data_IF_504964932398
#
_entry.id   IF_504964932398
#
_cell.length_a   1.000
_cell.length_b   1.000
_cell.length_c   1.000
_cell.angle_alpha   90.00
_cell.angle_beta   90.00
_cell.angle_gamma   90.00
#
_symmetry.space_group_name_H-M   'P 1'
#
loop_
_entity.id
_entity.type
_entity.pdbx_description
1 polymer ?
#
# COMPACT_ATOMS: atom_id res chain seq x y z
N UNK A 1 2.76 -30.02 -27.02
CA UNK A 1 2.76 -30.59 -25.68
C UNK A 1 4.24 -30.64 -25.00
N UNK A 2 4.44 -29.33 -24.87
CA UNK A 2 5.92 -29.43 -24.28
C UNK A 2 5.80 -29.24 -22.70
N UNK A 3 6.53 -30.64 -22.29
CA UNK A 3 6.74 -31.53 -20.74
C UNK A 3 7.03 -30.27 -19.68
N UNK A 4 6.56 -29.36 -19.41
CA UNK A 4 6.78 -28.74 -18.06
C UNK A 4 7.11 -29.58 -17.20
N UNK A 5 8.11 -30.28 -16.66
CA UNK A 5 7.99 -31.53 -15.71
C UNK A 5 7.45 -31.22 -14.52
N UNK A 6 7.34 -32.22 -14.45
CA UNK A 6 7.20 -33.05 -13.31
C UNK A 6 8.63 -32.53 -12.58
N UNK A 7 9.08 -31.48 -12.43
CA UNK A 7 10.35 -31.22 -11.53
C UNK A 7 10.28 -31.57 -10.16
N UNK A 8 11.05 -32.53 -9.32
CA UNK A 8 11.68 -32.95 -8.48
C UNK A 8 11.55 -31.70 -7.54
N UNK A 9 11.32 -31.85 -6.41
CA UNK A 9 10.96 -30.93 -5.33
C UNK A 9 9.81 -30.31 -5.30
N UNK A 10 8.42 -30.18 -5.14
CA UNK A 10 7.24 -29.75 -4.90
C UNK A 10 7.46 -29.87 -2.93
N UNK A 11 8.47 -30.19 -2.27
CA UNK A 11 8.47 -30.28 -1.25
C UNK A 11 8.86 -29.27 -0.34
N UNK A 12 9.00 -28.33 -0.84
CA UNK A 12 9.63 -26.73 -0.36
C UNK A 12 9.51 -26.10 -1.13
N UNK A 13 8.88 -25.87 -2.09
CA UNK A 13 7.99 -24.68 -2.82
C UNK A 13 7.01 -23.89 -2.32
N UNK A 14 7.34 -22.16 -2.44
CA UNK A 14 6.28 -21.73 -1.86
C UNK A 14 5.98 -21.06 -3.39
N UNK A 15 4.84 -20.57 -3.51
CA UNK A 15 4.23 -20.13 -4.81
C UNK A 15 3.20 -18.57 -4.42
N UNK A 16 4.03 -17.17 -4.57
CA UNK A 16 3.51 -16.15 -4.75
C UNK A 16 3.00 -15.76 -5.81
N UNK A 17 1.57 -15.43 -5.78
CA UNK A 17 0.99 -14.91 -6.57
C UNK A 17 0.37 -12.96 -6.37
N UNK A 18 0.89 -12.21 -7.61
CA UNK A 18 0.40 -10.84 -7.42
C UNK A 18 1.81 -10.88 -8.56
N UNK A 19 1.39 -9.18 -8.80
CA UNK A 19 2.64 -8.03 -9.43
C UNK A 19 3.09 -6.92 -8.20
N UNK A 20 2.50 -6.39 -7.32
CA UNK A 20 2.76 -5.74 -6.49
C UNK A 20 3.67 -5.65 -5.41
N UNK A 21 3.49 -4.43 -4.53
CA UNK A 21 4.69 -4.62 -3.20
C UNK A 21 4.94 -5.55 -2.68
N UNK A 22 3.82 -6.16 -1.72
CA UNK A 22 2.98 -7.24 -1.34
C UNK A 22 3.97 -8.48 -2.16
N UNK A 23 3.44 -8.91 -3.10
CA UNK A 23 4.00 -9.97 -4.39
C UNK A 23 5.87 -9.72 -4.25
N UNK A 24 6.20 -8.84 -4.56
CA UNK A 24 7.88 -8.69 -4.88
C UNK A 24 8.33 -8.81 -3.63
N UNK A 25 7.99 -7.93 -2.51
CA UNK A 25 8.91 -8.10 -1.17
C UNK A 25 8.81 -9.01 -0.78
N UNK A 26 7.10 -10.00 -0.88
CA UNK A 26 7.51 -11.30 -0.24
C UNK A 26 8.21 -12.29 -0.91
N UNK A 27 8.20 -12.17 -1.67
CA UNK A 27 9.08 -13.14 -2.80
C UNK A 27 10.67 -12.53 -2.46
N UNK A 28 11.41 -11.83 -2.45
CA UNK A 28 12.34 -11.52 -2.16
C UNK A 28 13.13 -11.44 -0.72
N UNK A 29 11.98 -11.03 0.28
CA UNK A 29 12.20 -11.89 1.59
C UNK A 29 12.52 -13.39 2.12
N UNK A 30 11.75 -13.77 1.35
CA UNK A 30 11.39 -15.45 1.20
C UNK A 30 12.64 -16.19 0.90
N UNK A 31 13.49 -15.45 -0.27
CA UNK A 31 14.57 -15.63 -1.23
C UNK A 31 15.82 -15.93 -0.64
N UNK A 32 15.93 -14.28 0.41
CA UNK A 32 16.65 -14.36 1.52
C UNK A 32 16.65 -15.46 2.39
N UNK A 33 15.95 -16.25 2.60
CA UNK A 33 15.61 -17.17 3.85
C UNK A 33 16.39 -18.34 3.59
N UNK A 34 16.52 -18.32 1.93
CA UNK A 34 16.84 -19.80 1.25
C UNK A 34 15.39 -20.97 0.45
N UNK A 35 14.27 -19.90 0.79
CA UNK A 35 13.05 -20.97 0.00
C UNK A 35 12.91 -20.23 -1.32
N UNK A 36 13.08 -21.36 -2.12
CA UNK A 36 12.79 -21.33 -3.43
C UNK A 36 10.75 -21.07 -3.92
N UNK A 37 11.00 -19.95 -4.17
CA UNK A 37 9.58 -18.97 -5.09
C UNK A 37 9.40 -18.91 -6.28
N UNK A 38 8.33 -19.36 -6.55
CA UNK A 38 7.78 -19.47 -7.45
C UNK A 38 6.42 -18.05 -7.51
N UNK A 39 7.16 -17.16 -8.49
CA UNK A 39 6.38 -15.84 -8.31
C UNK A 39 5.09 -15.62 -9.81
N UNK A 40 3.81 -15.47 -9.75
CA UNK A 40 3.21 -15.92 -11.06
C UNK A 40 2.69 -14.01 -10.78
N UNK A 41 3.42 -13.38 -12.21
CA UNK A 41 3.41 -12.08 -12.17
C UNK A 41 2.47 -11.77 -13.12
N UNK A 42 1.14 -10.58 -12.84
CA UNK A 42 0.62 -10.82 -14.27
C UNK A 42 1.11 -9.88 -15.39
N UNK A 43 2.52 -8.90 -14.87
CA UNK A 43 2.81 -7.88 -16.00
C UNK A 43 3.96 -8.55 -16.93
N UNK A 44 3.94 -8.25 -18.15
CA UNK A 44 4.92 -8.95 -18.91
C UNK A 44 6.48 -8.83 -18.80
N UNK A 45 7.02 -9.49 -19.18
CA UNK A 45 8.47 -9.84 -18.78
C UNK A 45 9.43 -8.90 -19.10
N UNK A 46 8.65 -7.71 -20.33
CA UNK A 46 9.48 -6.13 -20.66
C UNK A 46 8.97 -5.46 -19.38
N UNK A 47 8.13 -5.49 -18.62
CA UNK A 47 8.06 -4.72 -17.69
C UNK A 47 9.16 -4.09 -16.59
N UNK A 48 9.73 -3.50 -16.58
CA UNK A 48 10.97 -2.96 -16.02
C UNK A 48 10.21 -2.00 -14.43
N UNK A 49 8.86 -1.83 -14.60
CA UNK A 49 8.42 -0.82 -13.84
C UNK A 49 8.79 0.63 -14.17
N UNK A 50 9.70 1.08 -14.71
CA UNK A 50 9.89 2.73 -15.14
C UNK A 50 8.52 3.46 -15.94
N UNK A 51 8.11 2.46 -16.37
CA UNK A 51 6.96 2.64 -17.76
C UNK A 51 5.71 2.28 -16.72
N UNK A 52 4.99 3.37 -16.17
CA UNK A 52 3.82 3.29 -15.54
C UNK A 52 2.44 2.43 -16.40
N UNK A 53 2.82 2.83 -17.58
CA UNK A 53 1.41 2.51 -18.58
C UNK A 53 1.26 0.43 -18.41
N UNK A 54 2.62 0.15 -18.79
CA UNK A 54 2.73 -1.33 -18.15
C UNK A 54 2.60 -2.46 -16.73
N UNK A 55 2.12 -1.20 -16.26
CA UNK A 55 2.06 -1.81 -14.62
C UNK A 55 0.41 -2.41 -14.34
N UNK A 56 0.79 -3.58 -13.47
CA UNK A 56 -0.65 -4.28 -13.73
C UNK A 56 -1.54 -3.63 -12.15
N UNK A 57 -0.52 -2.89 -11.28
CA UNK A 57 -0.89 -2.29 -10.25
C UNK A 57 -2.03 -1.37 -10.25
N UNK A 58 -3.46 -0.63 -10.15
CA UNK A 58 -4.50 -0.23 -10.86
C UNK A 58 -4.83 1.17 -10.07
N UNK A 59 -3.56 1.19 -8.87
CA UNK A 59 -3.36 2.82 -8.38
C UNK A 59 -1.37 3.28 -8.73
N UNK A 60 -1.20 3.08 -9.43
CA UNK A 60 0.09 2.81 -10.38
C UNK A 60 0.43 4.62 -10.26
N UNK A 61 -1.00 5.24 -10.44
CA UNK A 61 0.00 6.46 -10.82
C UNK A 61 -0.82 8.00 -9.98
N UNK A 62 -1.49 7.11 -9.11
CA UNK A 62 -1.99 7.70 -7.49
C UNK A 62 -1.20 8.09 -7.18
N UNK A 63 -0.78 9.21 -6.35
CA UNK A 63 -0.55 9.57 -4.66
C UNK A 63 -0.10 8.44 -3.86
N UNK A 64 1.23 8.27 -3.83
CA UNK A 64 1.59 7.09 -2.48
C UNK A 64 2.80 7.63 -1.65
N UNK A 65 2.80 7.44 -0.19
CA UNK A 65 3.52 7.68 0.57
C UNK A 65 4.64 5.93 1.22
N UNK A 66 5.69 6.23 1.34
CA UNK A 66 5.95 4.89 2.61
C UNK A 66 6.17 5.71 3.68
N UNK A 67 5.53 5.44 4.72
CA UNK A 67 5.39 5.47 5.95
C UNK A 67 6.91 4.82 6.80
N UNK A 68 7.06 5.74 7.87
CA UNK A 68 8.64 5.38 8.44
C UNK A 68 8.64 4.02 8.97
N UNK A 69 7.47 3.09 9.48
CA UNK A 69 7.67 2.09 9.56
C UNK A 69 8.23 0.88 8.36
N UNK A 70 7.51 1.57 7.03
CA UNK A 70 7.91 0.70 5.81
C UNK A 70 8.79 1.15 5.37
N UNK A 71 10.02 2.38 5.55
CA UNK A 71 10.78 2.75 5.27
C UNK A 71 12.21 1.84 5.98
N UNK A 72 11.63 1.93 7.20
CA UNK A 72 12.57 1.23 7.87
C UNK A 72 12.96 -0.60 8.11
N UNK A 73 11.76 -1.08 7.14
CA UNK A 73 11.42 -2.06 6.58
C UNK A 73 12.25 -2.38 5.58
N UNK A 74 12.38 -1.68 4.66
CA UNK A 74 12.77 -1.20 3.71
C UNK A 74 14.47 -0.87 3.59
N UNK A 75 15.15 0.00 4.69
CA UNK A 75 16.38 0.01 4.77
C UNK A 75 17.22 -1.31 5.77
N UNK A 76 16.54 -2.46 6.60
CA UNK A 76 17.42 -3.12 7.11
C UNK A 76 16.98 -4.42 6.60
N UNK A 77 15.86 -4.41 5.29
CA UNK A 77 15.66 -6.01 5.04
C UNK A 77 16.14 -5.96 3.45
N UNK A 78 15.42 -4.82 3.27
CA UNK A 78 15.50 -4.62 1.60
C UNK A 78 16.41 -3.71 0.75
N UNK A 79 17.70 -3.29 1.84
CA UNK A 79 18.55 -2.15 1.12
C UNK A 79 18.55 -2.12 -0.02
N UNK A 80 19.17 -3.04 -0.85
CA UNK A 80 19.41 -2.65 -2.18
C UNK A 80 17.98 -2.14 -3.35
N UNK A 81 16.73 -2.31 -2.82
CA UNK A 81 15.43 -1.49 -2.93
C UNK A 81 15.44 -0.41 -2.71
N UNK A 82 15.64 -0.15 -1.20
CA UNK A 82 15.70 1.36 -1.12
C UNK A 82 16.61 1.85 -1.75
N UNK A 83 18.03 1.62 -1.84
CA UNK A 83 19.25 2.23 -3.02
C UNK A 83 18.78 2.59 -4.36
N UNK A 84 18.14 1.56 -4.92
CA UNK A 84 17.27 1.63 -6.41
C UNK A 84 16.02 2.75 -6.26
N UNK A 85 15.32 2.80 -5.27
CA UNK A 85 14.37 3.77 -5.01
C UNK A 85 14.92 5.24 -5.21
N UNK A 86 15.99 5.31 -4.38
CA UNK A 86 16.40 6.70 -4.21
C UNK A 86 17.40 6.51 -5.30
N UNK A 87 18.14 6.36 -6.48
CA UNK A 87 18.49 6.58 -6.93
C UNK A 87 17.72 6.89 -8.47
N UNK A 88 16.50 6.51 -8.58
CA UNK A 88 15.30 6.74 -9.34
C UNK A 88 15.21 8.26 -8.98
N UNK A 89 15.08 8.37 -7.99
CA UNK A 89 14.94 9.96 -7.53
C UNK A 89 13.99 10.17 -6.28
N UNK A 90 13.62 9.07 -5.82
CA UNK A 90 12.71 9.28 -4.25
C UNK A 90 13.92 9.76 -3.55
N UNK A 91 13.26 10.74 -2.87
CA UNK A 91 13.93 11.89 -1.88
C UNK A 91 13.86 11.55 -0.02
N UNK A 92 14.51 11.20 0.38
CA UNK A 92 14.07 11.28 2.21
C UNK A 92 14.00 12.64 2.77
N UNK A 93 13.17 13.16 3.46
CA UNK A 93 12.76 13.88 4.49
C UNK A 93 12.26 13.53 5.64
N UNK A 94 12.74 14.52 6.15
CA UNK A 94 12.36 14.14 7.88
C UNK A 94 11.76 15.09 8.18
N UNK A 95 10.21 14.15 9.06
CA UNK A 95 9.09 15.07 9.65
C UNK A 95 8.91 15.63 10.73
N UNK A 96 10.01 15.56 11.42
CA UNK A 96 10.30 16.56 12.47
C UNK A 96 11.52 16.97 12.96
N UNK A 97 11.28 18.10 13.39
CA UNK A 97 12.11 19.12 13.77
C UNK A 97 12.37 19.13 15.29
N UNK A 98 14.19 19.44 15.26
CA UNK A 98 14.85 19.54 16.47
C UNK A 98 15.40 18.14 16.85
N UNK A 99 15.83 17.87 18.33
CA UNK A 99 17.47 17.03 18.59
C UNK A 99 17.14 16.02 18.80
N UNK A 100 15.21 15.06 18.69
CA UNK A 100 15.48 13.87 18.80
C UNK A 100 15.59 12.79 17.27
N UNK A 101 15.87 11.48 17.52
CA UNK A 101 15.87 10.70 16.57
C UNK A 101 15.14 10.90 15.28
N UNK A 102 15.48 10.78 14.04
CA UNK A 102 14.60 11.36 12.98
C UNK A 102 13.21 10.26 12.72
N UNK A 103 11.96 10.90 12.04
CA UNK A 103 11.07 10.49 11.85
C UNK A 103 10.98 10.67 10.27
N UNK A 104 12.13 9.52 9.62
CA UNK A 104 12.13 9.68 8.06
C UNK A 104 10.93 9.21 7.46
N UNK A 105 10.68 9.88 6.19
CA UNK A 105 9.72 9.23 4.82
C UNK A 105 10.76 9.48 3.89
N UNK A 106 9.82 8.89 2.85
CA UNK A 106 10.40 9.19 1.32
C UNK A 106 9.28 9.32 0.49
N UNK A 107 9.79 10.61 -0.20
CA UNK A 107 8.34 11.06 -1.47
C UNK A 107 8.91 10.73 -2.37
N UNK A 108 7.98 10.34 -3.05
CA UNK A 108 8.12 9.10 -4.17
C UNK A 108 6.94 9.29 -4.84
N UNK A 109 7.32 8.62 -6.25
CA UNK A 109 5.81 7.99 -6.83
C UNK A 109 5.80 6.77 -6.83
N UNK A 110 4.92 6.02 -7.12
CA UNK A 110 4.44 4.58 -6.88
C UNK A 110 5.03 3.73 -7.96
N UNK A 111 5.00 3.99 -9.16
CA UNK A 111 6.36 3.53 -9.62
C UNK A 111 7.82 2.90 -9.83
N UNK A 112 8.06 4.42 -9.12
CA UNK A 112 9.58 3.90 -8.66
C UNK A 112 10.00 2.82 -7.58
N UNK A 113 8.90 2.72 -6.49
CA UNK A 113 8.85 1.59 -5.60
C UNK A 113 8.79 0.33 -6.14
N UNK A 114 7.88 0.06 -7.49
CA UNK A 114 7.70 -0.92 -8.34
C UNK A 114 8.41 -1.39 -9.16
N UNK A 115 9.63 -0.34 -9.65
CA UNK A 115 10.50 -0.46 -11.01
C UNK A 115 11.36 -1.13 -9.75
N UNK A 116 11.82 -0.63 -8.63
CA UNK A 116 12.86 -1.02 -7.89
C UNK A 116 12.40 -2.43 -7.19
N UNK A 117 11.76 -2.54 -6.60
CA UNK A 117 10.94 -3.85 -6.34
C UNK A 117 11.37 -5.01 -7.66
N UNK A 118 11.07 -4.75 -8.40
CA UNK A 118 11.28 -5.87 -9.59
C UNK A 118 12.49 -5.85 -10.15
N UNK A 119 13.30 -4.86 -10.06
CA UNK A 119 14.62 -5.09 -10.37
C UNK A 119 15.25 -5.77 -9.64
N UNK A 120 15.23 -6.05 -8.25
CA UNK A 120 15.88 -7.13 -7.27
C UNK A 120 15.38 -7.87 -7.44
N UNK A 121 13.74 -8.21 -7.87
CA UNK A 121 13.30 -9.61 -7.95
C UNK A 121 14.01 -10.53 -8.78
N UNK A 122 14.09 -9.55 -10.06
CA UNK A 122 14.75 -10.45 -11.22
C UNK A 122 16.14 -11.36 -10.86
N UNK A 123 16.67 -10.50 -10.41
CA UNK A 123 18.67 -10.54 -9.85
C UNK A 123 18.35 -11.54 -8.84
N UNK A 124 17.15 -11.91 -7.94
CA UNK A 124 17.03 -13.19 -7.10
C UNK A 124 17.02 -15.07 -7.71
N UNK A 125 18.47 -15.03 -7.85
CA UNK A 125 18.31 -16.80 -8.19
C UNK A 125 17.42 -17.75 -7.40
N UNK A 126 16.93 -17.57 -6.49
CA UNK A 126 15.66 -18.47 -5.62
C UNK A 126 14.53 -17.70 -6.60
N UNK A 127 14.03 -17.19 -6.68
CA UNK A 127 12.78 -16.77 -7.36
C UNK A 127 13.03 -16.63 -8.93
N UNK A 128 11.77 -17.54 -9.12
CA UNK A 128 11.49 -18.03 -10.65
C UNK A 128 10.10 -17.34 -11.06
N UNK A 129 10.02 -16.39 -11.77
CA UNK A 129 8.83 -15.14 -12.22
C UNK A 129 8.37 -16.35 -13.52
N UNK A 130 7.29 -16.30 -13.52
CA UNK A 130 5.86 -16.86 -14.03
C UNK A 130 5.86 -15.27 -14.43
N UNK A 131 6.14 -14.80 -15.86
CA UNK A 131 5.67 -13.37 -16.51
C UNK A 131 4.44 -13.84 -17.22
N UNK A 132 3.57 -12.87 -17.68
CA UNK A 132 2.37 -12.33 -18.45
C UNK A 132 1.25 -13.87 -17.58
N UNK A 133 1.27 -13.57 -16.57
CA UNK A 133 0.36 -15.12 -15.84
C UNK A 133 -0.55 -14.04 -14.44
N UNK A 134 -1.22 -15.28 -14.35
CA UNK A 134 -2.49 -14.94 -13.42
C UNK A 134 -2.69 -16.29 -12.96
N UNK A 135 -2.94 -16.09 -11.50
CA UNK A 135 -3.61 -17.35 -10.30
C UNK A 135 -5.07 -16.86 -10.45
N UNK A 136 -6.04 -17.86 -11.22
CA UNK A 136 -7.20 -18.20 -11.56
C UNK A 136 -7.70 -18.80 -10.68
N UNK A 137 -7.15 -19.81 -9.82
CA UNK A 137 -7.98 -20.21 -8.27
C UNK A 137 -6.65 -20.98 -7.96
N UNK A 138 -7.16 -21.45 -6.85
CA UNK A 138 -6.48 -22.11 -5.80
C UNK A 138 -7.24 -23.77 -4.97
N UNK A 139 -6.49 -24.65 -5.18
CA UNK A 139 -7.24 -26.14 -4.72
C UNK A 139 -6.55 -26.38 -3.36
N UNK A 140 -6.94 -27.08 -2.76
CA UNK A 140 -6.71 -28.10 -1.43
C UNK A 140 -6.09 -29.49 -1.83
N UNK A 141 -4.87 -30.12 -1.50
CA UNK A 141 -4.54 -30.94 -2.30
C UNK A 141 -3.84 -31.84 -1.02
N UNK A 142 -4.73 -32.01 0.12
CA UNK A 142 -3.88 -32.63 1.49
C UNK A 142 -3.13 -31.10 2.57
N UNK A 143 -2.12 -32.05 2.73
CA UNK A 143 -1.41 -30.78 3.04
C UNK A 143 -0.83 -29.87 1.93
N UNK A 144 -0.78 -29.98 1.34
CA UNK A 144 -0.42 -29.21 -0.25
C UNK A 144 -1.35 -28.34 -0.59
N UNK A 145 -1.08 -26.89 -1.89
CA UNK A 145 -2.19 -26.39 -2.19
C UNK A 145 -1.74 -26.31 -3.47
N UNK A 146 -3.01 -26.43 -4.79
CA UNK A 146 -2.38 -26.27 -6.51
C UNK A 146 -2.62 -24.92 -6.46
N UNK A 147 -2.25 -24.21 -7.00
CA UNK A 147 -2.44 -22.79 -8.01
C UNK A 147 -2.55 -22.89 -9.36
N UNK A 148 -4.06 -22.52 -9.95
CA UNK A 148 -4.20 -23.00 -10.76
C UNK A 148 -3.82 -21.49 -11.61
N UNK A 149 -2.66 -22.04 -13.18
CA UNK A 149 -2.35 -20.97 -13.56
C UNK A 149 -2.84 -20.24 -14.99
N UNK A 150 -3.27 -18.87 -15.21
CA UNK A 150 -3.37 -18.92 -16.92
C UNK A 150 -2.45 -18.19 -17.50
N UNK A 151 -2.00 -18.21 -18.65
CA UNK A 151 -1.06 -17.31 -19.26
C UNK A 151 -1.72 -16.52 -19.68
N UNK A 152 -1.21 -15.49 -20.12
CA UNK A 152 -2.11 -14.49 -21.26
C UNK A 152 -2.32 -15.36 -22.77
N UNK A 153 -1.38 -15.89 -23.37
CA UNK A 153 -1.88 -16.20 -24.59
C UNK A 153 -2.76 -17.43 -24.50
N UNK A 154 -3.18 -17.67 -23.07
CA UNK A 154 -4.40 -19.24 -22.77
C UNK A 154 -4.06 -20.73 -22.64
N UNK A 155 -2.80 -20.46 -22.20
CA UNK A 155 -2.06 -21.68 -22.13
C UNK A 155 -2.35 -21.70 -20.18
N UNK A 156 -3.07 -23.36 -20.02
CA UNK A 156 -2.78 -23.20 -18.45
C UNK A 156 -1.84 -24.03 -17.70
N UNK A 157 -1.83 -24.01 -16.28
CA UNK A 157 -1.01 -24.82 -15.72
C UNK A 157 -1.10 -25.03 -14.01
N UNK A 158 -1.23 -25.87 -13.67
CA UNK A 158 -1.22 -26.23 -12.36
C UNK A 158 -0.24 -25.95 -11.46
N UNK A 159 0.32 -25.30 -10.68
CA UNK A 159 1.43 -25.74 -9.81
C UNK A 159 1.21 -26.26 -8.58
N UNK A 160 1.63 -27.00 -7.98
CA UNK A 160 1.72 -28.05 -6.67
C UNK A 160 2.88 -27.03 -5.46
N UNK A 161 2.46 -26.44 -4.40
CA UNK A 161 3.00 -26.20 -3.58
C UNK A 161 2.69 -26.26 -2.39
N UNK A 162 3.56 -26.11 -0.96
CA UNK A 162 3.13 -26.24 0.32
C UNK A 162 2.89 -24.72 0.71
N UNK A 163 2.77 -24.07 -0.09
CA UNK A 163 2.35 -22.49 0.56
C UNK A 163 1.66 -21.67 -1.13
N UNK A 164 0.75 -21.85 -0.65
CA UNK A 164 0.28 -20.49 -1.94
C UNK A 164 0.27 -19.30 -1.18
N UNK A 165 0.61 -18.12 -1.56
CA UNK A 165 0.49 -16.81 -0.84
C UNK A 165 -0.36 -16.04 -1.84
N UNK A 166 -1.49 -15.40 -1.59
CA UNK A 166 -1.85 -14.59 -2.78
C UNK A 166 -2.04 -13.01 -2.02
N UNK A 167 -1.31 -12.62 -3.24
CA UNK A 167 -0.88 -11.45 -2.86
C UNK A 167 -1.80 -10.32 -4.38
N UNK A 168 -2.37 -10.83 -4.52
CA UNK A 168 -3.27 -10.50 -5.90
C UNK A 168 -3.55 -9.32 -5.84
N UNK A 169 -3.88 -8.85 -4.89
CA UNK A 169 -4.50 -7.27 -4.20
C UNK A 169 -5.75 -7.42 -4.14
N UNK A 170 -6.44 -5.99 -4.91
CA UNK A 170 -7.66 -6.18 -4.93
C UNK A 170 -8.57 -6.41 -5.68
N UNK A 171 -7.82 -7.30 -6.90
CA UNK A 171 -8.91 -7.93 -7.35
C UNK A 171 -9.46 -9.52 -7.12
N UNK A 172 -8.79 -9.52 -5.76
CA UNK A 172 -9.73 -10.56 -5.03
C UNK A 172 -10.55 -11.47 -5.84
N UNK A 173 -10.04 -12.94 -5.91
CA UNK A 173 -10.70 -13.68 -6.79
C UNK A 173 -11.63 -14.45 -5.44
N UNK A 174 -12.48 -14.84 -5.92
CA UNK A 174 -13.59 -15.75 -5.21
C UNK A 174 -12.70 -17.48 -5.49
N UNK A 175 -12.05 -17.47 -4.39
CA UNK A 175 -11.36 -19.09 -4.32
C UNK A 175 -12.55 -20.23 -4.36
N UNK A 176 -12.52 -21.62 -4.98
CA UNK A 176 -13.49 -22.64 -4.61
C UNK A 176 -13.59 -22.67 -2.89
N UNK A 177 -15.27 -22.58 -3.40
CA UNK A 177 -16.07 -22.92 -2.12
C UNK A 177 -15.14 -23.75 -1.05
N UNK A 178 -14.20 -24.57 -1.49
CA UNK A 178 -13.65 -25.33 0.03
C UNK A 178 -12.80 -24.12 0.72
N UNK A 179 -12.41 -23.23 0.09
CA UNK A 179 -12.21 -22.13 1.33
C UNK A 179 -13.00 -21.27 1.98
N UNK A 180 -13.63 -21.77 3.32
CA UNK A 180 -13.98 -20.33 3.90
C UNK A 180 -12.85 -18.98 4.25
N UNK A 181 -13.57 -18.61 3.87
CA UNK A 181 -12.83 -17.08 4.08
C UNK A 181 -14.05 -15.71 5.26
N UNK A 182 -13.15 -15.66 6.01
CA UNK A 182 -13.55 -14.43 7.06
C UNK A 182 -13.75 -13.61 6.13
N UNK A 183 -14.37 -12.20 5.72
CA UNK A 183 -14.97 -10.88 5.00
C UNK A 183 -15.84 -10.41 6.00
N UNK A 184 -15.07 -9.05 5.91
CA UNK A 184 -15.15 -8.03 6.75
C UNK A 184 -15.52 -6.63 5.93
N UNK A 185 -16.48 -5.79 5.60
CA UNK A 185 -16.77 -5.01 4.36
C UNK A 185 -16.88 -3.90 4.83
N UNK A 186 -16.17 -2.45 5.27
CA UNK A 186 -16.65 -0.83 5.51
C UNK A 186 -16.19 -0.16 4.58
N UNK A 187 -17.09 0.54 3.74
CA UNK A 187 -17.61 1.09 2.66
C UNK A 187 -16.73 2.78 2.98
N UNK A 188 -16.13 3.05 2.18
CA UNK A 188 -15.57 4.41 2.46
C UNK A 188 -16.61 5.77 2.03
N UNK A 189 -17.47 6.37 2.81
CA UNK A 189 -18.14 7.48 2.46
C UNK A 189 -17.41 8.38 1.65
N UNK A 190 -16.16 8.26 0.68
CA UNK A 190 -15.44 9.17 0.13
C UNK A 190 -15.00 9.06 -1.28
N UNK A 191 -15.22 9.38 -1.97
CA UNK A 191 -14.56 9.78 -3.49
C UNK A 191 -13.28 10.75 -3.57
N UNK A 192 -12.23 10.02 -4.48
CA UNK A 192 -11.42 11.25 -4.27
C UNK A 192 -11.11 11.46 -6.03
N UNK A 193 -10.61 12.70 -5.85
CA UNK A 193 -10.25 13.23 -7.42
C UNK A 193 -9.05 13.95 -7.34
N UNK A 194 -7.73 13.40 -7.94
CA UNK A 194 -6.73 13.46 -8.27
C UNK A 194 -5.62 14.41 -9.42
N UNK A 195 -4.59 15.85 -9.44
CA UNK A 195 -4.26 16.22 -10.30
C UNK A 195 -2.63 16.03 -10.26
N UNK A 196 -2.01 15.14 -10.50
CA UNK A 196 -0.55 15.53 -10.46
C UNK A 196 -0.12 16.16 -11.16
N UNK A 197 0.82 17.27 -10.45
CA UNK A 197 1.57 18.58 -11.07
C UNK A 197 2.73 18.70 -10.44
N UNK A 198 3.53 19.60 -11.92
CA UNK A 198 5.34 20.10 -11.85
C UNK A 198 4.92 21.58 -10.95
N UNK A 199 5.74 21.94 -10.07
CA UNK A 199 6.16 23.13 -10.30
C UNK A 199 7.05 23.36 -11.13
N UNK A 200 6.61 25.31 -11.28
CA UNK A 200 7.67 25.69 -12.22
C UNK A 200 9.02 26.67 -12.19
N UNK A 201 10.09 26.66 -12.47
CA UNK A 201 11.22 26.64 -11.68
C UNK A 201 11.26 28.41 -11.45
N UNK A 202 11.68 28.47 -9.90
CA UNK A 202 11.48 29.78 -9.33
C UNK A 202 9.99 30.08 -8.60
N UNK A 203 8.95 29.05 -8.56
CA UNK A 203 7.38 28.79 -8.35
C UNK A 203 7.91 29.35 -6.99
N UNK A 204 7.16 30.16 -6.23
CA UNK A 204 6.73 30.80 -4.57
C UNK A 204 5.30 30.10 -4.73
N UNK A 205 5.74 29.32 -3.27
CA UNK A 205 4.08 28.39 -3.46
C UNK A 205 4.47 29.11 -1.49
N UNK A 206 2.76 28.59 -0.93
CA UNK A 206 2.68 28.78 0.66
C UNK A 206 3.41 27.91 0.84
N UNK A 207 4.24 27.53 2.25
CA UNK A 207 4.41 26.53 2.75
C UNK A 207 3.22 25.68 3.28
N UNK A 208 3.56 24.19 3.31
CA UNK A 208 2.43 23.14 4.07
C UNK A 208 2.24 23.23 5.28
N UNK A 209 1.03 23.24 5.60
CA UNK A 209 1.16 23.05 7.17
C UNK A 209 2.11 21.78 8.14
N UNK A 210 1.86 20.97 6.91
CA UNK A 210 3.38 19.50 7.02
C UNK A 210 4.51 19.56 6.14
N UNK A 211 5.79 18.96 6.06
CA UNK A 211 6.38 18.72 4.84
C UNK A 211 6.49 18.04 4.01
N UNK A 212 5.63 17.47 4.10
CA UNK A 212 4.84 16.41 3.21
C UNK A 212 3.18 16.33 2.25
N UNK A 213 2.85 16.98 3.48
CA UNK A 213 1.46 17.22 3.01
C UNK A 213 0.43 18.85 3.39
N UNK A 214 -0.31 19.42 2.83
CA UNK A 214 -1.01 20.35 3.53
C UNK A 214 -2.38 20.03 2.98
N UNK A 215 -3.41 20.61 4.74
CA UNK A 215 -4.77 19.69 4.22
C UNK A 215 -5.42 21.09 4.37
N UNK A 216 -7.12 21.44 3.80
CA UNK A 216 -7.90 21.90 4.42
C UNK A 216 -9.27 20.98 4.26
N UNK A 217 -10.37 21.42 5.34
CA UNK A 217 -11.25 20.95 5.27
C UNK A 217 -12.42 21.96 4.35
N UNK A 218 -12.83 21.97 3.73
CA UNK A 218 -13.73 22.81 3.52
C UNK A 218 -15.54 22.77 4.26
N UNK A 219 -16.18 23.71 4.10
CA UNK A 219 -17.92 23.37 4.43
C UNK A 219 -18.42 22.05 3.68
N UNK A 220 -19.40 21.30 4.69
CA UNK A 220 -20.17 20.30 3.45
C UNK A 220 -18.72 19.03 3.46
N UNK A 221 -17.70 18.96 4.38
CA UNK A 221 -17.02 17.52 4.81
C UNK A 221 -15.84 17.18 3.29
N UNK A 222 -15.72 18.45 2.42
CA UNK A 222 -14.99 17.85 1.32
C UNK A 222 -13.76 18.47 2.10
N UNK A 223 -12.52 17.62 1.50
CA UNK A 223 -11.14 18.28 1.64
C UNK A 223 -10.28 18.40 0.62
N UNK A 224 -9.36 19.42 0.69
CA UNK A 224 -8.58 19.24 0.08
C UNK A 224 -6.58 19.46 0.01
N UNK A 225 -6.39 18.51 -0.76
CA UNK A 225 -4.72 18.62 -0.36
C UNK A 225 -4.12 18.72 -1.12
N UNK A 226 -2.61 19.15 -0.94
CA UNK A 226 -1.49 18.96 -1.51
C UNK A 226 -0.64 17.87 -0.88
N UNK A 227 -0.07 16.85 -1.43
CA UNK A 227 0.41 15.69 -1.20
C UNK A 227 1.79 15.83 -2.15
N UNK A 228 3.26 16.09 -1.85
CA UNK A 228 4.25 16.39 -1.90
C UNK A 228 5.00 15.00 -2.87
N UNK A 229 5.30 15.19 -3.84
CA UNK A 229 6.50 14.02 -4.54
C UNK A 229 7.98 14.60 -4.79
N UNK A 230 8.51 13.73 -5.62
CA UNK A 230 9.84 14.18 -5.68
C UNK A 230 9.94 14.94 -6.72
N UNK A 231 11.39 15.58 -6.91
CA UNK A 231 11.36 16.51 -7.76
C UNK A 231 10.54 17.65 -8.21
N UNK A 232 10.01 18.53 -7.13
CA UNK A 232 9.10 19.53 -7.21
C UNK A 232 7.74 18.69 -8.11
N UNK A 233 7.46 17.48 -7.95
CA UNK A 233 6.21 17.45 -8.16
C UNK A 233 5.50 17.46 -7.00
N UNK A 234 3.68 17.08 -7.59
CA UNK A 234 2.95 17.19 -6.21
C UNK A 234 1.30 16.47 -6.60
N UNK A 235 0.86 16.77 -5.77
CA UNK A 235 -0.51 15.55 -6.38
C UNK A 235 -1.45 16.89 -5.50
N UNK A 236 -2.96 17.44 -6.42
CA UNK A 236 -3.41 18.31 -5.77
C UNK A 236 -4.61 17.59 -5.69
N UNK A 237 -4.99 16.88 -4.24
CA UNK A 237 -6.24 15.95 -4.42
C UNK A 237 -7.63 16.35 -3.72
N UNK A 238 -8.32 16.26 -4.17
CA UNK A 238 -9.66 16.18 -3.72
C UNK A 238 -10.62 15.51 -2.89
N UNK A 239 -10.72 14.85 -2.04
CA UNK A 239 -11.91 14.05 -1.15
C UNK A 239 -12.76 14.50 -0.45
N UNK A 240 -14.26 14.07 -1.37
CA UNK A 240 -15.64 14.25 -1.21
C UNK A 240 -16.91 13.46 -0.78
N UNK A 241 -17.69 13.66 -0.21
CA UNK A 241 -18.75 12.52 -0.17
C UNK A 241 -18.94 11.85 -0.98
N UNK A 242 -19.49 10.77 -1.16
CA UNK A 242 -20.44 9.91 -2.38
C UNK A 242 -21.61 11.20 -3.00
N UNK A 243 -22.20 11.83 -1.88
CA UNK A 243 -23.08 12.28 -2.24
C UNK A 243 -23.40 14.13 -2.31
N UNK A 244 -22.21 14.42 -2.36
CA UNK A 244 -21.78 15.81 -3.04
C UNK A 244 -22.26 15.71 -4.01
N UNK A 245 -22.69 17.13 -5.01
CA UNK A 245 -23.81 17.46 -6.19
C UNK A 245 -22.82 17.77 -6.97
N UNK A 246 -21.31 18.28 -6.34
CA UNK A 246 -20.65 18.98 -7.61
C UNK A 246 -19.55 17.41 -8.02
N UNK A 247 -19.80 16.36 -7.04
CA UNK A 247 -18.51 15.47 -7.29
C UNK A 247 -18.09 15.20 -8.48
N UNK A 248 -19.33 15.14 -9.58
CA UNK A 248 -19.41 14.33 -10.93
C UNK A 248 -18.33 15.67 -11.95
N UNK A 249 -18.66 16.81 -11.71
CA UNK A 249 -17.71 17.53 -12.26
C UNK A 249 -16.36 17.86 -12.07
N UNK A 250 -15.68 17.29 -10.91
CA UNK A 250 -14.46 17.06 -10.13
C UNK A 250 -13.38 16.27 -10.99
N UNK A 251 -14.13 15.27 -12.29
CA UNK A 251 -13.46 14.72 -13.35
C UNK A 251 -13.47 15.06 -14.38
N UNK A 252 -13.81 16.70 -14.60
CA UNK A 252 -13.22 17.82 -15.77
C UNK A 252 -11.85 18.13 -14.97
N UNK A 253 -11.27 18.29 -16.05
CA UNK A 253 -9.45 19.03 -15.62
C UNK A 253 -9.71 20.43 -14.90
N UNK A 254 -10.60 21.55 -16.04
CA UNK A 254 -10.57 22.37 -15.87
C UNK A 254 -11.33 23.40 -14.61
N UNK A 255 -12.36 22.17 -14.24
CA UNK A 255 -13.16 22.36 -12.81
C UNK A 255 -12.51 22.02 -12.10
N UNK A 256 -11.57 20.70 -11.54
CA UNK A 256 -10.67 20.78 -10.71
C UNK A 256 -9.73 21.32 -10.61
N UNK A 257 -9.15 22.36 -11.68
CA UNK A 257 -8.14 23.52 -11.64
C UNK A 257 -8.93 24.75 -11.11
N UNK A 258 -10.17 25.12 -11.15
CA UNK A 258 -10.64 26.03 -10.78
C UNK A 258 -11.37 25.82 -9.36
N UNK A 259 -11.70 24.88 -9.31
CA UNK A 259 -12.22 24.03 -7.48
C UNK A 259 -10.92 24.56 -6.32
N UNK A 260 -9.97 23.50 -6.69
CA UNK A 260 -8.65 23.94 -6.16
C UNK A 260 -7.29 24.94 -5.65
N UNK A 261 -8.36 25.94 -7.14
CA UNK A 261 -7.93 27.30 -7.32
C UNK A 261 -8.04 28.51 -6.14
N UNK A 262 -9.60 28.02 -5.61
CA UNK A 262 -10.65 28.99 -4.42
C UNK A 262 -10.33 28.47 -3.17
N UNK A 263 -8.91 27.59 -3.03
CA UNK A 263 -8.67 26.94 -1.50
C UNK A 263 -8.26 27.13 -1.01
N UNK A 264 -8.55 28.23 0.38
CA UNK A 264 -7.88 28.91 0.97
C UNK A 264 -6.27 27.66 1.16
N UNK A 265 -4.94 28.88 1.57
CA UNK A 265 -3.88 28.68 1.57
C UNK A 265 -3.12 27.19 0.59
N UNK A 266 -3.94 26.71 0.11
CA UNK A 266 -3.68 25.63 -1.19
C UNK A 266 -3.66 26.14 -2.82
N UNK A 267 -4.61 27.04 -2.95
CA UNK A 267 -4.84 27.76 -4.57
C UNK A 267 -3.90 27.94 -4.85
N UNK A 268 -2.63 28.51 -4.66
CA UNK A 268 -1.55 29.32 -4.83
C UNK A 268 -0.98 27.76 -5.58
N UNK A 269 -0.80 26.82 -5.22
CA UNK A 269 0.32 25.73 -5.69
C UNK A 269 -0.70 25.34 -7.30
N UNK A 270 -2.11 25.32 -7.71
CA UNK A 270 -2.23 25.16 -9.04
C UNK A 270 -2.36 26.10 -10.21
N UNK A 271 -1.74 27.54 -9.61
CA UNK A 271 -1.77 28.54 -10.65
C UNK A 271 -0.91 28.26 -11.75
N UNK A 272 -1.44 28.76 -13.10
CA UNK A 272 -0.53 28.68 -14.51
C UNK A 272 0.72 29.12 -13.79
N UNK A 273 1.45 30.21 -13.37
CA UNK A 273 2.33 30.52 -13.79
C UNK A 273 3.21 30.24 -11.93
N UNK A 274 2.50 28.89 -10.92
CA UNK A 274 3.23 28.15 -10.14
C UNK A 274 3.50 26.73 -10.25
N UNK A 275 2.69 26.42 -11.46
CA UNK A 275 2.59 25.25 -11.89
C UNK A 275 2.11 24.46 -13.29
N UNK A 276 2.20 23.26 -13.85
CA UNK A 276 1.73 22.83 -14.97
C UNK A 276 1.45 20.93 -14.34
N UNK A 277 -0.09 21.12 -14.94
CA UNK A 277 -0.37 19.81 -14.54
C UNK A 277 0.35 18.57 -15.73
N UNK A 278 0.68 17.94 -15.27
CA UNK A 278 1.02 16.49 -15.75
C UNK A 278 0.42 14.89 -16.31
N UNK A 279 -1.07 15.33 -15.37
CA UNK A 279 -1.85 14.23 -15.49
C UNK A 279 -3.70 15.27 -16.03
N UNK A 280 -4.36 14.09 -16.50
CA UNK A 280 -5.43 13.73 -16.57
C UNK A 280 -6.36 13.93 -14.76
N UNK A 281 -7.41 14.16 -14.43
CA UNK A 281 -7.60 14.09 -13.87
C UNK A 281 -7.76 12.62 -13.07
N UNK A 282 -7.51 11.89 -12.20
CA UNK A 282 -7.02 10.63 -11.58
C UNK A 282 -8.32 10.38 -10.63
N UNK A 283 -9.43 9.76 -10.85
CA UNK A 283 -10.61 8.98 -9.62
C UNK A 283 -10.66 8.26 -9.17
N UNK A 284 -11.06 7.99 -8.24
CA UNK A 284 -10.94 6.55 -7.36
C UNK A 284 -12.24 6.63 -6.28
N UNK A 285 -12.94 5.72 -6.46
CA UNK A 285 -14.16 5.53 -5.78
C UNK A 285 -14.46 4.36 -5.10
N UNK A 286 -15.35 4.05 -4.18
CA UNK A 286 -15.59 2.87 -3.23
C UNK A 286 -14.12 2.26 -2.39
N UNK A 287 -13.22 3.09 -2.36
CA UNK A 287 -12.24 2.98 -1.41
C UNK A 287 -12.52 2.36 -0.09
N UNK A 288 -13.28 0.97 0.27
CA UNK A 288 -13.27 0.69 1.66
C UNK A 288 -12.49 -0.04 2.62
N UNK A 289 -12.63 0.23 3.48
CA UNK A 289 -11.83 -1.09 4.57
C UNK A 289 -12.27 -2.34 4.08
N UNK A 290 -11.58 -3.49 4.22
CA UNK A 290 -11.56 -4.42 4.05
C UNK A 290 -10.79 -5.66 4.46
N UNK A 291 -11.02 -6.36 5.03
CA UNK A 291 -10.75 -7.66 6.23
C UNK A 291 -11.02 -9.37 5.46
N UNK A 292 -10.07 -9.85 4.65
CA UNK A 292 -10.74 -11.25 3.90
C UNK A 292 -9.11 -12.20 4.52
N UNK A 293 -9.34 -12.94 5.47
CA UNK A 293 -8.66 -13.66 6.01
C UNK A 293 -9.14 -15.75 5.73
N UNK A 294 -8.21 -16.12 5.59
CA UNK A 294 -8.29 -17.33 5.11
C UNK A 294 -8.82 -18.18 6.39
N UNK A 295 -9.73 -18.87 6.55
CA UNK A 295 -9.77 -19.73 7.46
C UNK A 295 -8.70 -21.29 8.27
N UNK A 296 -8.77 -20.95 9.19
CA UNK A 296 -7.77 -21.62 9.80
C UNK A 296 -7.73 -23.04 9.99
N UNK A 297 -8.55 -23.93 9.32
CA UNK A 297 -8.38 -25.03 8.56
C UNK A 297 -7.84 -25.34 7.22
N UNK A 298 -7.67 -24.30 6.91
CA UNK A 298 -7.01 -23.90 5.46
C UNK A 298 -5.63 -23.78 5.38
N UNK A 299 -4.65 -24.84 5.69
CA UNK A 299 -3.54 -25.06 6.02
C UNK A 299 -2.40 -24.61 5.38
N UNK A 300 -2.95 -24.86 3.75
CA UNK A 300 -1.37 -24.54 2.94
C UNK A 300 -1.38 -23.01 1.86
N UNK A 301 -2.79 -22.60 2.74
CA UNK A 301 -2.64 -20.85 1.76
C UNK A 301 -3.03 -20.03 2.20
N UNK A 302 -2.35 -18.65 2.33
CA UNK A 302 -2.52 -17.73 3.13
C UNK A 302 -2.35 -16.42 1.97
N UNK A 303 -3.28 -15.23 2.89
CA UNK A 303 -3.03 -13.63 1.37
C UNK A 303 -2.44 -12.89 2.42
N UNK A 304 -1.55 -11.74 1.93
CA UNK A 304 -1.23 -10.99 1.94
C UNK A 304 -1.21 -9.62 1.20
N UNK A 305 -0.94 -8.55 1.46
CA UNK A 305 -1.26 -7.06 1.08
C UNK A 305 -2.96 -6.72 0.67
N UNK A 306 -3.09 -6.12 -0.14
CA UNK A 306 -4.23 -5.96 -0.02
C UNK A 306 -5.51 -7.02 -0.61
N UNK A 307 -5.38 -8.36 -0.86
CA UNK A 307 -5.80 -9.38 -0.41
C UNK A 307 -6.08 -9.78 0.69
N UNK A 308 -5.36 -9.94 1.93
CA UNK A 308 -5.78 -10.11 3.00
C UNK A 308 -6.57 -8.82 3.56
N UNK A 309 -5.78 -7.59 3.66
CA UNK A 309 -6.81 -6.32 3.71
C UNK A 309 -6.18 -5.12 3.41
N UNK A 310 -7.71 -4.42 2.81
CA UNK A 310 -7.07 -2.85 2.86
C UNK A 310 -7.65 -1.99 3.40
N UNK A 311 -6.62 -1.05 4.17
CA UNK A 311 -7.44 0.48 4.29
C UNK A 311 -7.67 1.64 3.66
N UNK A 312 -8.68 2.45 3.81
CA UNK A 312 -8.85 3.79 3.13
C UNK A 312 -7.47 4.30 2.76
N UNK A 313 -7.26 4.45 1.21
CA UNK A 313 -5.95 5.43 1.07
C UNK A 313 -5.70 6.66 1.89
N UNK A 314 -6.66 6.91 1.78
CA UNK A 314 -6.83 8.49 2.62
C UNK A 314 -5.86 8.50 3.80
N UNK A 315 -5.64 7.20 4.53
CA UNK A 315 -3.94 7.02 5.85
C UNK A 315 -3.27 6.88 5.40
N UNK A 316 -2.70 6.52 3.75
CA UNK A 316 -1.62 6.38 3.85
C UNK A 316 -0.67 4.92 4.10
N UNK A 317 -1.28 4.09 4.57
CA UNK A 317 -1.10 2.82 5.22
C UNK A 317 -0.46 1.55 4.49
N UNK A 318 -1.49 1.72 3.00
CA UNK A 318 -1.27 0.24 2.32
C UNK A 318 0.16 -0.14 2.07
N UNK A 319 1.02 0.60 1.97
CA UNK A 319 2.55 -0.38 1.20
C UNK A 319 2.90 0.25 2.42
N UNK A 320 2.86 -0.19 3.84
CA UNK A 320 3.87 -0.25 4.80
C UNK A 320 3.35 -1.41 5.32
N UNK A 321 1.99 -1.58 5.09
CA UNK A 321 0.89 -3.23 5.70
C UNK A 321 1.59 -3.78 4.96
N UNK A 322 2.27 -3.97 3.57
CA UNK A 322 2.11 -4.75 2.45
C UNK A 322 3.76 -5.14 2.86
N UNK A 323 4.44 -4.46 3.20
CA UNK A 323 5.99 -4.08 3.62
C UNK A 323 6.26 -5.25 4.94
N UNK A 324 5.31 -4.83 6.46
CA UNK A 324 5.58 -5.35 7.11
C UNK A 324 4.63 -6.97 7.40
N UNK A 325 3.61 -7.33 6.62
CA UNK A 325 3.24 -8.40 5.62
C UNK A 325 4.09 -9.28 5.30
N UNK A 326 5.01 -8.75 4.55
CA UNK A 326 5.81 -9.77 3.67
C UNK A 326 7.49 -9.98 4.80
N UNK A 327 7.45 -8.97 5.40
CA UNK A 327 8.34 -9.23 6.90
C UNK A 327 7.99 -10.28 7.63
N UNK A 328 6.97 -10.42 8.23
CA UNK A 328 5.63 -11.11 8.48
C UNK A 328 6.14 -12.76 8.38
N UNK A 329 5.84 -12.82 6.73
CA UNK A 329 5.73 -14.25 6.17
C UNK A 329 7.80 -14.97 6.34
N UNK A 330 8.31 -14.10 5.56
CA UNK A 330 9.53 -14.22 5.74
C UNK A 330 10.04 -14.73 6.75
N UNK A 331 9.87 -14.19 8.30
CA UNK A 331 10.01 -14.70 9.53
C UNK A 331 8.85 -15.99 9.96
N UNK A 332 7.91 -15.96 9.41
CA UNK A 332 7.03 -17.30 9.69
C UNK A 332 7.76 -18.27 8.86
N UNK A 333 7.75 -18.27 7.92
CA UNK A 333 7.80 -19.53 6.79
C UNK A 333 9.29 -19.69 6.24
N UNK A 334 9.70 -18.77 6.49
CA UNK A 334 11.63 -18.96 6.16
C UNK A 334 12.31 -20.06 6.90
N UNK A 335 11.98 -19.94 8.02
CA UNK A 335 12.99 -20.90 9.19
C UNK A 335 12.30 -21.70 9.60
N UNK A 336 11.08 -21.79 9.09
CA UNK A 336 9.77 -23.42 9.64
C UNK A 336 10.67 -24.21 9.30
N UNK A 337 11.07 -25.33 10.17
CA UNK A 337 10.68 -26.87 9.14
C UNK A 337 9.47 -27.28 9.04
N UNK A 338 8.38 -26.65 9.53
CA UNK A 338 6.99 -27.09 9.44
C UNK A 338 6.17 -25.99 8.94
N UNK A 339 5.86 -25.79 7.58
CA UNK A 339 5.25 -24.63 7.02
C UNK A 339 4.04 -24.69 7.39
N UNK A 340 3.28 -25.24 8.02
CA UNK A 340 1.51 -25.16 8.13
C UNK A 340 2.04 -24.65 9.67
N UNK A 341 2.99 -24.73 10.49
CA UNK A 341 3.02 -24.02 11.56
C UNK A 341 3.12 -22.42 11.58
N UNK A 342 4.25 -21.80 10.55
CA UNK A 342 4.57 -21.22 10.11
C UNK A 342 3.47 -19.79 9.04
N UNK A 343 2.77 -20.66 8.87
CA UNK A 343 1.24 -20.08 8.33
C UNK A 343 0.44 -19.49 9.85
N UNK A 344 0.63 -20.64 10.73
CA UNK A 344 -0.26 -19.98 11.61
C UNK A 344 0.58 -19.01 13.04
N UNK A 345 1.51 -19.27 12.95
CA UNK A 345 2.21 -17.98 13.39
C UNK A 345 2.19 -16.77 12.40
N UNK A 346 2.50 -16.80 11.00
CA UNK A 346 1.98 -15.86 10.18
C UNK A 346 0.71 -14.83 10.55
N UNK A 347 -0.25 -16.13 10.60
CA UNK A 347 -1.80 -15.16 10.86
C UNK A 347 -1.93 -15.03 12.36
N UNK A 348 -1.69 -15.51 12.99
CA UNK A 348 -1.55 -14.78 14.66
C UNK A 348 -0.96 -13.78 14.57
N UNK A 349 0.61 -13.07 13.87
CA UNK A 349 1.23 -11.97 14.03
C UNK A 349 0.20 -11.07 13.06
N UNK A 350 -0.29 -11.72 12.40
CA UNK A 350 -0.96 -10.21 11.43
C UNK A 350 -1.83 -9.58 12.11
N UNK A 351 -2.79 -10.83 12.46
CA UNK A 351 -3.82 -10.15 13.26
C UNK A 351 -3.47 -9.42 14.65
N UNK A 352 -2.83 -10.25 15.40
CA UNK A 352 -2.38 -9.34 16.63
C UNK A 352 -1.64 -7.65 16.21
N UNK A 353 -1.01 -7.53 15.48
CA UNK A 353 -0.04 -6.40 15.32
C UNK A 353 -0.52 -5.64 13.93
N UNK A 354 -1.57 -5.80 13.24
CA UNK A 354 -1.81 -5.22 11.62
C UNK A 354 -4.03 -5.15 11.93
N UNK A 355 -4.68 -6.11 12.91
CA UNK A 355 -5.92 -6.09 13.45
C UNK A 355 -6.20 -4.31 13.82
N UNK A 356 -5.48 -4.08 14.88
CA UNK A 356 -5.74 -3.28 15.50
C UNK A 356 -5.59 -1.59 14.72
N UNK A 357 -4.82 -1.43 13.26
CA UNK A 357 -4.64 -0.20 12.63
C UNK A 357 -6.16 -0.48 11.44
N UNK A 358 -6.47 -2.15 11.29
CA UNK A 358 -7.53 -2.01 10.57
C UNK A 358 -8.66 -1.39 10.84
N UNK A 359 -8.83 -2.17 12.51
CA UNK A 359 -10.09 -1.06 13.47
C UNK A 359 -9.84 0.32 13.72
N UNK A 360 -8.65 0.38 13.81
CA UNK A 360 -8.87 2.04 13.69
C UNK A 360 -9.22 2.72 12.07
N UNK A 361 -8.83 2.07 11.46
CA UNK A 361 -9.11 2.44 10.10
C UNK A 361 -10.59 2.93 9.43
N UNK A 362 -11.28 1.54 9.93
CA UNK A 362 -13.07 1.69 10.04
C UNK A 362 -13.41 2.71 11.17
N UNK A 363 -13.10 2.80 12.36
CA UNK A 363 -13.61 4.03 13.11
C UNK A 363 -13.31 5.84 12.61
N UNK A 364 -12.13 5.62 11.44
CA UNK A 364 -12.18 6.54 11.01
C UNK A 364 -12.96 6.98 9.77
N UNK A 365 -13.57 6.17 9.06
CA UNK A 365 -14.48 6.04 8.10
C UNK A 365 -16.35 6.26 8.84
N UNK A 366 -16.21 5.88 9.93
CA UNK A 366 -17.49 5.35 10.72
C UNK A 366 -18.09 6.74 10.75
N UNK A 367 -19.34 6.45 9.97
CA UNK A 367 -20.01 7.84 10.56
C UNK A 367 -20.93 7.94 11.41
N UNK A 368 -20.97 6.88 12.25
CA UNK A 368 -21.67 6.77 13.87
C UNK A 368 -21.24 7.84 14.95
N UNK A 369 -22.16 7.67 15.83
CA UNK A 369 -21.61 8.43 17.24
C UNK A 369 -20.14 8.21 17.32
N UNK A 370 -20.09 6.73 17.37
CA UNK A 370 -18.46 6.24 18.13
C UNK A 370 -17.52 6.71 16.96
N UNK A 371 -17.39 6.67 15.40
CA UNK A 371 -16.41 7.10 14.33
C UNK A 371 -16.28 8.72 14.90
N UNK A 372 -17.43 9.23 14.90
CA UNK A 372 -17.43 10.60 15.32
C UNK A 372 -16.62 11.40 16.38
N UNK A 373 -17.12 10.48 17.59
CA UNK A 373 -15.83 10.66 18.29
C UNK A 373 -14.59 10.06 18.56
N UNK A 374 -14.60 9.24 17.97
CA UNK A 374 -12.90 8.74 17.93
C UNK A 374 -12.35 10.29 17.03
N UNK A 375 -12.56 10.65 15.77
CA UNK A 375 -12.27 11.87 15.03
C UNK A 375 -12.14 13.23 15.76
N UNK A 376 -13.11 13.57 16.66
CA UNK A 376 -12.83 14.82 17.55
C UNK A 376 -11.60 14.14 18.46
N UNK A 377 -11.25 13.09 19.14
CA UNK A 377 -10.47 12.40 19.81
C UNK A 377 -8.80 12.85 19.46
N UNK A 378 -8.72 12.41 17.98
CA UNK A 378 -7.84 12.67 16.89
C UNK A 378 -7.19 14.09 16.85
N UNK A 379 -8.67 14.87 16.39
CA UNK A 379 -8.12 16.21 16.00
C UNK A 379 -8.36 16.88 17.27
N UNK A 380 -8.25 16.65 18.51
CA UNK A 380 -8.12 17.51 20.04
C UNK A 380 -6.22 17.11 20.02
N UNK A 381 -5.91 15.80 20.01
CA UNK A 381 -4.89 15.38 20.24
C UNK A 381 -4.05 15.88 19.77
N UNK A 382 -3.77 16.24 18.03
CA UNK A 382 -3.32 16.77 16.69
C UNK A 382 -3.08 18.84 17.62
N UNK A 383 -4.41 19.14 18.11
CA UNK A 383 -4.56 20.67 18.86
C UNK A 383 -3.67 20.76 19.58
N UNK A 384 -3.45 19.93 20.68
CA UNK A 384 -2.81 20.08 21.35
C UNK A 384 -1.07 19.47 21.38
N UNK A 385 -1.03 18.63 20.27
CA UNK A 385 0.61 18.13 19.94
C UNK A 385 1.20 19.80 18.93
N UNK A 386 0.09 20.24 18.64
CA UNK A 386 0.80 21.71 17.46
C UNK A 386 1.66 22.35 18.92
N UNK A 387 1.28 22.72 20.71
CA UNK A 387 2.07 23.15 21.20
C UNK A 387 3.42 22.82 22.22
N UNK A 388 3.19 21.07 21.80
CA UNK A 388 4.05 20.56 22.68
C UNK A 388 4.45 19.17 21.79
N UNK A 389 6.07 19.70 21.42
CA UNK A 389 7.15 18.93 20.57
C UNK A 389 7.29 17.21 21.47
N UNK A 390 6.38 16.76 22.63
CA UNK A 390 6.65 15.34 22.78
C UNK A 390 5.33 14.43 22.06
N UNK A 391 4.44 15.87 22.57
CA UNK A 391 3.11 14.90 22.02
C UNK A 391 2.99 14.75 20.60
N UNK A 392 3.33 16.10 20.16
CA UNK A 392 3.58 15.80 17.94
C UNK A 392 4.47 14.86 17.94
N UNK A 393 5.35 14.64 18.34
CA UNK A 393 6.36 13.41 18.47
C UNK A 393 5.41 11.83 18.23
N UNK A 394 5.25 12.21 19.59
CA UNK A 394 3.96 10.58 19.34
C UNK A 394 3.17 10.76 18.72
N UNK A 395 2.49 11.63 18.15
CA UNK A 395 1.54 12.06 17.30
C UNK A 395 1.80 11.56 15.82
N UNK A 396 3.09 11.78 15.47
CA UNK A 396 3.71 11.51 14.27
C UNK A 396 4.48 10.04 13.89
N UNK A 397 4.75 9.96 14.83
CA UNK A 397 5.24 8.19 15.07
C UNK A 397 3.98 7.60 15.35
N UNK A 398 2.75 7.28 16.02
CA UNK A 398 1.66 6.80 15.54
C UNK A 398 1.56 6.67 14.53
N UNK A 399 1.10 8.16 13.59
CA UNK A 399 0.44 7.68 12.07
C UNK A 399 1.56 7.39 11.40
N UNK A 400 2.74 7.11 11.66
CA UNK A 400 4.05 6.64 10.50
C UNK A 400 4.60 5.17 11.14
N UNK A 401 3.46 4.47 11.75
CA UNK A 401 3.01 3.45 12.41
C UNK A 401 4.49 2.77 13.23
N UNK A 402 5.16 3.79 13.78
CA UNK A 402 6.54 3.18 14.44
C UNK A 402 5.72 3.08 15.88
N UNK A 403 4.43 3.15 16.72
CA UNK A 403 3.59 3.13 17.23
C UNK A 403 2.66 2.21 17.48
N UNK A 404 1.65 1.68 18.78
CA UNK A 404 0.69 1.25 18.11
C UNK A 404 -0.34 2.07 17.72
N UNK A 405 -1.99 1.63 17.54
CA UNK A 405 -3.03 2.31 17.16
C UNK A 405 -3.57 3.29 18.34
N UNK A 406 -3.26 2.67 19.70
CA UNK A 406 -3.34 3.73 20.20
C UNK A 406 -3.48 5.25 20.38
N UNK A 407 -4.22 6.34 20.85
CA UNK A 407 -3.99 7.46 20.55
C UNK A 407 -3.23 7.79 21.89
N UNK A 408 -2.27 8.44 21.69
CA UNK A 408 -1.56 9.38 23.11
C UNK A 408 -2.64 9.98 24.37
N UNK A 409 -2.08 9.54 25.32
CA UNK A 409 -2.82 9.58 26.44
C UNK A 409 -2.71 11.65 26.39
N UNK A 410 -3.54 12.63 26.91
CA UNK A 410 -3.38 13.92 26.40
C UNK A 410 -2.63 14.02 27.96
N UNK A 411 -1.23 15.03 27.62
CA UNK A 411 -0.60 15.44 28.83
C UNK A 411 -1.26 16.12 30.08
N UNK A 412 -1.38 15.66 30.61
CA UNK A 412 -1.66 16.63 31.27
C UNK A 412 -0.97 17.34 32.28
N UNK A 413 -0.82 18.93 31.61
CA UNK A 413 -0.15 19.89 32.12
C UNK A 413 -0.85 20.33 33.94
#
# INVERSE_FOLDING_TARGET
MTELARTRDADGRIVVAGGGVAALSSALLLAQTGREVVLIDPAPPSASGEDPSTSCVAQIMHPHGILSQGLAMLSEHLPAVLGRLLKVGGTMVNLLEGDGPPVDTVLMERWMLDAALRAETAQARAVRILADSRLTDVTAAGQMACAHVRGRLGGSTTLTARCVIDATGTHRRTWSAEFTTIREHHGSPRDFHSVRYKLMPGARVPPLSRVVTGRVTLPDDTEASIIRGPRDTFHAVVACSRHWPMRRHLRDPAFHASFFRAVPGLGAWTLPESSTPMSSVLSFASMGNHWIAVSEHVTAVVRAGDALFTTNPAHGRGISHALTQSLMLARALGHSEDIHTGIATYRHEVHKHLRPWFDDSVLLDDTTPKGVAHRARLAHVRKLAAGDPLLNRMTVERHHLLRDSTLPPPTTS
#
